data_IF_035626717935
#
_entry.id   IF_035626717935
#
_cell.length_a   1.000
_cell.length_b   1.000
_cell.length_c   1.000
_cell.angle_alpha   90.00
_cell.angle_beta   90.00
_cell.angle_gamma   90.00
#
_symmetry.space_group_name_H-M   'P 1'
#
loop_
_entity.id
_entity.type
_entity.pdbx_description
1 polymer ?
#
# COMPACT_ATOMS: atom_id res chain seq x y z
N UNK A 1 -19.24 -0.66 4.17
CA UNK A 1 -17.26 -0.81 4.04
C UNK A 1 -17.03 0.55 4.25
N UNK A 2 -16.22 0.33 5.62
CA UNK A 2 -15.55 2.05 5.88
C UNK A 2 -14.49 1.44 5.18
N UNK A 3 -13.69 2.75 4.87
CA UNK A 3 -12.21 2.99 4.24
C UNK A 3 -10.96 2.22 4.33
N UNK A 4 -10.99 2.03 5.61
CA UNK A 4 -9.64 0.48 6.27
C UNK A 4 -10.21 -0.73 5.77
N UNK A 5 -11.67 -0.96 5.65
CA UNK A 5 -11.91 -2.59 4.44
C UNK A 5 -11.32 -2.32 3.20
N UNK A 6 -11.39 -0.91 2.63
CA UNK A 6 -10.89 -0.67 1.43
C UNK A 6 -8.91 -1.03 1.62
N UNK A 7 -8.85 -0.17 2.57
CA UNK A 7 -7.15 0.19 2.29
C UNK A 7 -6.56 -1.32 2.59
N UNK A 8 -7.74 -2.09 3.62
CA UNK A 8 -6.73 -3.67 3.38
C UNK A 8 -7.30 -5.15 2.40
N UNK A 9 -8.50 -4.56 1.21
CA UNK A 9 -8.13 -5.11 0.39
C UNK A 9 -7.56 -4.50 -1.17
N UNK A 10 -6.98 -3.43 -0.74
CA UNK A 10 -6.13 -2.43 -1.76
C UNK A 10 -4.48 -3.59 -1.04
N UNK A 11 -4.28 -3.77 0.01
CA UNK A 11 -3.18 -3.99 0.33
C UNK A 11 -2.85 -5.22 0.16
N UNK A 12 -3.92 -6.49 0.02
CA UNK A 12 -3.99 -8.01 -0.28
C UNK A 12 -3.76 -7.81 -1.60
N UNK A 13 -4.64 -6.78 -2.57
CA UNK A 13 -3.99 -6.75 -3.72
C UNK A 13 -2.49 -7.01 -4.37
N UNK A 14 -1.99 -5.61 -3.53
CA UNK A 14 -0.57 -4.96 -3.81
C UNK A 14 0.56 -6.15 -3.48
N UNK A 15 -0.03 -7.28 -2.13
CA UNK A 15 0.77 -8.17 -2.04
C UNK A 15 1.02 -9.55 -2.80
N UNK A 16 -0.25 -9.55 -3.39
CA UNK A 16 -0.31 -10.59 -4.73
C UNK A 16 0.27 -10.55 -5.75
N UNK A 17 -0.16 -9.25 -5.91
CA UNK A 17 0.86 -8.61 -7.14
C UNK A 17 2.42 -8.53 -7.34
N UNK A 18 2.77 -8.01 -6.19
CA UNK A 18 4.10 -7.78 -5.88
C UNK A 18 4.70 -10.00 -6.09
N UNK A 19 4.15 -10.78 -5.23
CA UNK A 19 4.33 -12.22 -5.56
C UNK A 19 4.14 -12.63 -6.67
N UNK A 20 2.94 -12.22 -7.76
CA UNK A 20 2.75 -12.54 -9.05
C UNK A 20 3.98 -11.86 -10.32
N UNK A 21 4.95 -11.06 -9.58
CA UNK A 21 5.82 -10.37 -10.28
C UNK A 21 5.27 -9.50 -10.74
N UNK A 22 4.47 -8.89 -10.89
CA UNK A 22 3.80 -8.10 -11.56
C UNK A 22 4.20 -6.06 -11.63
N UNK A 23 4.34 -5.87 -9.83
CA UNK A 23 5.14 -4.98 -9.36
C UNK A 23 6.18 -5.06 -9.38
N UNK A 24 7.30 -4.15 -9.46
CA UNK A 24 8.98 -4.42 -9.30
C UNK A 24 9.33 -3.50 -8.30
N UNK A 25 9.72 -4.16 -7.51
CA UNK A 25 10.47 -3.69 -6.13
C UNK A 25 11.66 -2.66 -6.36
N UNK A 26 12.37 -2.66 -7.84
CA UNK A 26 12.91 -1.92 -8.22
C UNK A 26 12.56 -0.55 -9.09
N UNK A 27 11.34 -0.34 -9.24
CA UNK A 27 10.50 0.49 -9.92
C UNK A 27 11.66 1.76 -9.63
N UNK A 28 12.13 2.14 -10.92
CA UNK A 28 12.86 3.75 -11.05
C UNK A 28 11.74 4.80 -10.95
N UNK A 29 12.20 5.53 -9.68
CA UNK A 29 11.71 6.95 -9.06
C UNK A 29 11.46 6.44 -7.84
N UNK A 30 11.34 5.75 -6.97
CA UNK A 30 11.36 5.75 -5.86
C UNK A 30 12.36 5.21 -5.15
N UNK A 31 13.13 6.01 -4.24
CA UNK A 31 13.97 5.88 -3.39
C UNK A 31 13.89 5.38 -1.78
N UNK A 32 12.26 4.94 -1.55
CA UNK A 32 11.91 4.75 0.02
C UNK A 32 11.28 3.42 -0.91
N UNK A 33 11.43 1.98 0.20
CA UNK A 33 10.65 1.15 -0.21
C UNK A 33 8.86 1.36 0.44
N UNK A 34 9.07 2.19 1.18
CA UNK A 34 7.87 2.61 2.42
C UNK A 34 6.80 3.61 1.32
N UNK A 35 7.02 4.90 0.85
CA UNK A 35 6.86 5.44 0.04
C UNK A 35 6.13 4.83 -1.36
N UNK A 36 7.57 3.92 -1.96
CA UNK A 36 6.38 2.90 -2.95
C UNK A 36 5.34 2.11 -2.45
N UNK A 37 5.30 1.62 -1.23
CA UNK A 37 4.71 0.72 -0.98
C UNK A 37 2.85 1.11 -0.78
N UNK A 38 3.39 2.85 -0.27
CA UNK A 38 2.11 3.43 -0.03
C UNK A 38 1.28 4.28 -1.38
N UNK A 39 2.32 4.24 -2.18
CA UNK A 39 1.94 4.94 -3.56
C UNK A 39 0.75 3.89 -4.60
N UNK A 40 1.97 2.49 -4.17
CA UNK A 40 1.19 1.49 -4.58
C UNK A 40 -0.43 0.98 -3.80
N UNK A 41 -0.43 1.02 -2.76
CA UNK A 41 -1.64 0.84 -2.11
C UNK A 41 -3.06 2.09 -2.83
N UNK A 42 -2.08 3.40 -2.97
CA UNK A 42 -3.03 4.01 -2.94
C UNK A 42 -3.34 4.46 -4.33
N UNK A 43 -2.47 3.80 -5.26
CA UNK A 43 -3.00 3.59 -6.85
C UNK A 43 -4.19 2.61 -6.22
N UNK A 44 -4.32 1.17 -6.58
CA UNK A 44 -5.33 -0.03 -6.05
C UNK A 44 -6.59 0.46 -5.35
N UNK A 45 -6.58 1.80 -4.28
CA UNK A 45 -7.77 2.07 -3.50
C UNK A 45 -8.12 3.41 -4.48
N UNK A 46 -7.77 4.11 -5.43
CA UNK A 46 -7.89 5.11 -6.64
C UNK A 46 -9.42 3.89 -7.09
N UNK A 47 -8.53 2.85 -7.28
CA UNK A 47 -9.54 1.79 -8.48
C UNK A 47 -10.81 0.76 -7.70
N UNK A 48 -10.80 0.90 -6.39
CA UNK A 48 -11.88 -0.01 -5.87
C UNK A 48 -12.66 1.28 -4.82
N UNK A 49 -12.09 2.36 -4.24
CA UNK A 49 -13.12 2.67 -3.67
C UNK A 49 -13.73 3.50 -4.09
N UNK A 50 -15.17 3.70 -3.07
CA UNK A 50 -16.76 4.11 -4.32
C UNK A 50 -16.45 5.56 -4.46
N UNK A 51 -15.92 6.14 -3.27
CA UNK A 51 -15.35 7.64 -3.15
C UNK A 51 -13.88 7.82 -3.73
N UNK A 52 -13.92 8.33 -5.44
CA UNK A 52 -12.77 8.01 -5.62
C UNK A 52 -12.35 9.97 -5.65
N UNK A 53 -12.84 10.58 -5.45
CA UNK A 53 -12.39 12.30 -5.16
C UNK A 53 -11.74 12.27 -3.73
N UNK A 54 -12.12 11.27 -2.63
CA UNK A 54 -11.75 11.31 -1.67
C UNK A 54 -10.23 10.85 -1.57
N UNK A 55 -10.28 9.69 -1.85
CA UNK A 55 -8.72 8.76 -2.36
C UNK A 55 -7.85 9.95 -3.29
N UNK A 56 -8.44 10.34 -4.43
CA UNK A 56 -7.17 11.12 -4.94
C UNK A 56 -6.97 12.70 -3.61
N UNK A 57 -7.51 13.35 -2.89
CA UNK A 57 -7.26 14.66 -2.04
C UNK A 57 -6.48 13.58 -1.18
N UNK A 58 -6.35 12.75 -0.41
CA UNK A 58 -5.54 11.73 0.19
C UNK A 58 -4.02 11.62 -0.09
N UNK A 59 -3.61 12.03 1.21
CA UNK A 59 -2.07 12.10 1.06
C UNK A 59 -1.35 10.55 1.09
N UNK A 60 -0.42 10.41 1.32
CA UNK A 60 0.28 8.93 1.40
C UNK A 60 0.17 9.25 2.95
N UNK A 61 0.21 9.80 3.72
CA UNK A 61 0.80 9.89 5.47
C UNK A 61 -0.65 10.56 5.87
N UNK A 62 -1.79 10.30 5.23
CA UNK A 62 -3.13 10.48 5.75
C UNK A 62 -2.97 8.27 5.64
N UNK A 63 -3.02 8.20 4.51
CA UNK A 63 -3.11 6.26 3.88
C UNK A 63 -2.11 6.27 4.82
N UNK A 64 -1.48 6.05 5.44
CA UNK A 64 -0.01 5.82 6.89
C UNK A 64 -0.98 5.48 8.04
N UNK A 65 -1.76 7.19 8.25
CA UNK A 65 -2.22 6.72 9.32
C UNK A 65 -3.29 5.72 9.83
N UNK A 66 -4.09 5.66 8.42
CA UNK A 66 -5.22 4.87 8.04
C UNK A 66 -4.93 3.19 8.23
N UNK A 67 -3.92 2.91 8.05
CA UNK A 67 -3.32 1.51 8.28
C UNK A 67 -2.66 1.65 9.84
N UNK A 68 -2.39 2.51 9.73
CA UNK A 68 -1.60 2.15 11.66
C UNK A 68 -2.50 2.45 12.71
N UNK A 69 -3.18 2.64 11.95
CA UNK A 69 -5.16 2.97 12.94
C UNK A 69 -5.64 1.27 12.75
N UNK A 70 -5.04 -0.15 11.89
CA UNK A 70 -5.70 -0.99 11.97
C UNK A 70 -4.67 -1.95 12.58
N UNK A 71 -4.74 -2.66 13.59
CA UNK A 71 -3.38 -3.66 14.11
C UNK A 71 -3.06 -4.75 13.11
N UNK A 72 -4.17 -5.07 12.48
CA UNK A 72 -4.29 -6.14 11.63
C UNK A 72 -3.52 -6.01 10.12
N UNK A 73 -4.14 -4.70 9.42
CA UNK A 73 -4.16 -3.96 8.66
C UNK A 73 -1.88 -3.57 8.39
N UNK A 74 -1.91 -2.96 9.53
CA UNK A 74 -0.81 -2.75 10.10
C UNK A 74 0.48 -3.66 9.85
N UNK A 75 0.19 -4.93 10.69
CA UNK A 75 0.79 -6.22 10.48
C UNK A 75 1.49 -6.65 9.05
N UNK A 76 -0.09 -6.69 8.63
CA UNK A 76 0.26 -7.38 6.81
C UNK A 76 0.89 -6.07 6.12
N UNK A 77 0.95 -4.85 6.44
CA UNK A 77 1.77 -3.81 5.58
C UNK A 77 3.15 -4.14 5.81
N UNK A 78 3.71 -4.00 7.85
CA UNK A 78 4.84 -4.50 7.40
C UNK A 78 5.49 -4.97 7.14
N UNK A 79 4.75 -6.56 7.56
CA UNK A 79 4.73 -7.84 6.55
C UNK A 79 5.61 -7.57 5.42
N UNK A 80 4.55 -6.89 4.55
CA UNK A 80 5.23 -6.58 2.72
C UNK A 80 6.44 -5.67 2.77
N UNK A 81 6.09 -4.72 3.64
CA UNK A 81 7.70 -3.56 3.14
C UNK A 81 8.75 -4.34 3.83
N UNK A 82 8.93 -5.08 5.00
CA UNK A 82 10.19 -5.37 5.13
C UNK A 82 10.92 -6.71 4.35
N UNK A 83 9.61 -7.22 3.23
CA UNK A 83 9.74 -8.07 2.32
C UNK A 83 10.05 -7.13 1.02
N UNK A 84 10.28 -6.06 0.75
CA UNK A 84 10.07 -4.95 -0.37
C UNK A 84 11.60 -4.59 -0.21
N UNK A 85 11.98 -4.65 1.47
CA UNK A 85 13.49 -3.91 1.38
C UNK A 85 14.51 -4.66 1.23
N UNK A 86 15.63 -4.32 0.67
CA UNK A 86 16.97 -4.94 -0.22
C UNK A 86 17.57 -5.82 0.86
N UNK A 87 17.22 -6.64 1.01
CA UNK A 87 18.25 -7.40 1.76
C UNK A 87 19.24 -6.91 2.20
N UNK A 88 19.81 -6.22 3.20
CA UNK A 88 20.81 -5.25 3.54
C UNK A 88 22.32 -6.05 3.51
N UNK A 89 23.47 -5.88 2.51
CA UNK A 89 24.29 -6.67 1.63
C UNK A 89 25.37 -6.25 2.48
#
# INVERSE_FOLDING_TARGET
MEMKDFVKAALKKVNRKVADGVLDKFEEGYTDPEEMLLDWIWIELKEEAPDKDAVIAMQLDDLYELIESAADTYEDYRILLESLRPAEA
#
